data_IF_316018886193
#
_entry.id   IF_316018886193
#
_cell.length_a   1.000
_cell.length_b   1.000
_cell.length_c   1.000
_cell.angle_alpha   90.00
_cell.angle_beta   90.00
_cell.angle_gamma   90.00
#
_symmetry.space_group_name_H-M   'P 1'
#
loop_
_entity.id
_entity.type
_entity.pdbx_description
1 polymer ?
#
# COMPACT_ATOMS: atom_id res chain seq x y z
N UNK A 1 -41.29 37.00 45.47
CA UNK A 1 -40.91 35.80 45.96
C UNK A 1 -40.71 34.63 44.87
N UNK A 2 -39.67 33.92 44.82
CA UNK A 2 -39.40 32.00 44.79
C UNK A 2 -40.79 31.89 44.11
N UNK A 3 -40.49 30.60 43.23
CA UNK A 3 -39.44 29.57 43.16
C UNK A 3 -39.78 28.45 41.64
N UNK A 4 -38.67 28.34 41.09
CA UNK A 4 -38.90 26.90 40.77
C UNK A 4 -39.66 26.19 40.86
N UNK A 5 -39.74 25.73 38.79
CA UNK A 5 -40.34 24.64 39.11
C UNK A 5 -40.02 24.28 37.60
N UNK A 6 -38.83 24.03 36.94
CA UNK A 6 -38.47 23.73 35.29
C UNK A 6 -38.56 22.44 35.48
N UNK A 7 -38.80 21.74 34.14
CA UNK A 7 -38.93 20.91 33.23
C UNK A 7 -37.63 19.55 33.50
N UNK A 8 -38.12 18.95 34.00
CA UNK A 8 -37.31 17.19 33.41
C UNK A 8 -38.53 16.62 33.72
N UNK A 9 -38.51 15.59 32.30
CA UNK A 9 -37.43 14.57 32.18
C UNK A 9 -36.61 14.24 30.43
N UNK A 10 -36.24 14.76 29.68
CA UNK A 10 -35.86 14.23 28.56
C UNK A 10 -34.22 14.32 27.71
N UNK A 11 -33.56 13.36 29.56
CA UNK A 11 -32.25 13.18 29.13
C UNK A 11 -31.92 11.97 29.98
N UNK A 12 -32.84 10.87 29.06
CA UNK A 12 -32.52 9.13 29.60
C UNK A 12 -31.53 8.70 28.48
N UNK A 13 -31.42 9.05 27.37
CA UNK A 13 -30.85 8.46 25.92
C UNK A 13 -29.35 8.24 25.78
N UNK A 14 -28.32 8.71 26.57
CA UNK A 14 -27.02 9.24 26.43
C UNK A 14 -26.07 8.47 27.31
N UNK A 15 -26.46 6.84 27.58
CA UNK A 15 -24.85 6.03 28.07
C UNK A 15 -25.20 4.34 27.86
N UNK A 16 -24.32 3.80 27.36
CA UNK A 16 -23.23 4.03 27.34
C UNK A 16 -22.24 4.10 25.89
N UNK A 17 -21.80 4.73 25.47
CA UNK A 17 -20.54 4.56 24.47
C UNK A 17 -18.83 4.78 25.65
N UNK A 18 -19.36 5.07 26.71
CA UNK A 18 -17.94 4.54 27.41
C UNK A 18 -17.73 3.34 28.30
N UNK A 19 -17.52 2.70 27.22
CA UNK A 19 -17.35 0.81 27.81
C UNK A 19 -16.30 0.13 26.50
N UNK A 20 -16.21 1.18 25.35
CA UNK A 20 -14.47 0.66 24.81
C UNK A 20 -13.51 1.39 25.30
N UNK A 21 -12.86 0.24 26.33
CA UNK A 21 -11.71 0.27 26.28
C UNK A 21 -10.97 0.29 24.89
N UNK A 22 -10.37 1.53 25.01
CA UNK A 22 -9.17 1.24 23.96
C UNK A 22 -8.69 0.39 24.00
N UNK A 23 -8.05 -0.21 22.74
CA UNK A 23 -7.41 -1.59 22.88
C UNK A 23 -5.97 -1.06 23.12
N UNK A 24 -5.20 -2.00 23.76
CA UNK A 24 -3.94 -1.70 24.02
C UNK A 24 -3.86 -1.16 22.55
N UNK A 25 -2.48 -0.46 22.53
CA UNK A 25 -2.22 0.12 20.97
C UNK A 25 -1.12 -1.24 20.73
N UNK A 26 -0.94 -1.31 19.50
CA UNK A 26 -0.45 -2.79 19.07
C UNK A 26 0.75 -2.71 19.56
N UNK A 27 1.48 -3.27 19.98
CA UNK A 27 2.56 -3.50 20.81
C UNK A 27 3.11 -3.42 19.63
N UNK A 28 4.45 -2.89 19.51
CA UNK A 28 5.56 -2.73 18.58
C UNK A 28 6.07 -4.01 18.13
N UNK A 29 5.41 -4.43 17.24
CA UNK A 29 6.27 -5.86 16.76
C UNK A 29 6.76 -5.21 15.60
N UNK A 30 7.97 -5.39 15.95
CA UNK A 30 9.67 -5.40 15.51
C UNK A 30 9.14 -5.84 14.01
N UNK A 31 9.23 -4.47 13.25
CA UNK A 31 8.30 -5.09 11.73
C UNK A 31 9.76 -6.04 11.12
N UNK A 32 9.10 -7.05 11.17
CA UNK A 32 9.99 -8.30 10.71
C UNK A 32 9.91 -8.12 8.83
N UNK A 33 10.66 -7.63 8.42
CA UNK A 33 10.88 -7.34 7.21
C UNK A 33 11.06 -8.49 6.36
N UNK A 34 10.01 -9.38 5.85
CA UNK A 34 9.76 -10.18 5.32
C UNK A 34 11.69 -10.65 4.48
N UNK A 35 12.23 -11.85 4.57
CA UNK A 35 13.49 -12.16 4.17
C UNK A 35 13.79 -12.10 2.19
N UNK A 36 12.62 -12.61 1.64
CA UNK A 36 12.48 -12.12 0.26
C UNK A 36 12.90 -10.78 0.57
N UNK A 37 12.59 -9.87 0.81
CA UNK A 37 13.15 -8.03 0.22
C UNK A 37 14.72 -7.88 0.68
N UNK A 38 15.22 -8.65 1.12
CA UNK A 38 16.71 -8.86 1.50
C UNK A 38 17.81 -9.88 0.77
N UNK A 39 16.97 -10.75 -0.28
CA UNK A 39 17.88 -11.57 -1.24
C UNK A 39 17.74 -10.64 -2.24
N UNK A 40 19.38 -10.80 -2.42
CA UNK A 40 19.49 -10.08 -3.96
C UNK A 40 18.82 -11.23 -5.13
N UNK A 41 18.92 -12.52 -5.16
CA UNK A 41 18.42 -13.52 -5.89
C UNK A 41 16.72 -12.91 -6.51
N UNK A 42 16.00 -12.12 -5.51
CA UNK A 42 14.77 -11.53 -5.61
C UNK A 42 14.57 -11.68 -6.67
N UNK A 43 15.56 -10.32 -6.90
CA UNK A 43 15.42 -9.69 -8.05
C UNK A 43 15.39 -10.07 -9.55
N UNK A 44 16.27 -11.63 -9.25
CA UNK A 44 16.87 -11.65 -10.76
C UNK A 44 15.08 -13.24 -11.21
N UNK A 45 14.42 -13.56 -9.92
CA UNK A 45 13.33 -14.34 -10.03
C UNK A 45 12.14 -13.38 -10.54
N UNK A 46 12.29 -12.25 -10.57
CA UNK A 46 11.38 -11.18 -10.87
C UNK A 46 11.73 -10.82 -12.23
N UNK A 47 12.89 -10.68 -12.96
CA UNK A 47 13.03 -10.29 -14.26
C UNK A 47 12.44 -11.76 -14.69
N UNK A 48 12.87 -12.90 -14.19
CA UNK A 48 12.25 -13.93 -15.10
C UNK A 48 10.84 -14.16 -15.08
N UNK A 49 10.41 -13.68 -14.43
CA UNK A 49 8.63 -13.83 -14.04
C UNK A 49 7.97 -12.97 -14.85
N UNK A 50 9.16 -11.38 -15.10
CA UNK A 50 8.64 -10.73 -16.31
C UNK A 50 8.31 -11.03 -17.47
N UNK A 51 10.22 -11.71 -17.88
CA UNK A 51 9.92 -12.45 -19.07
C UNK A 51 8.90 -13.39 -19.50
N UNK A 52 8.85 -14.64 -18.31
CA UNK A 52 7.62 -15.30 -18.58
C UNK A 52 6.51 -14.76 -18.98
N UNK A 53 6.17 -13.49 -18.53
CA UNK A 53 4.51 -12.88 -18.66
C UNK A 53 4.29 -11.88 -19.83
N UNK A 54 5.83 -11.54 -20.33
CA UNK A 54 6.03 -10.99 -21.31
C UNK A 54 5.16 -11.64 -22.57
N UNK A 55 5.18 -12.86 -22.63
CA UNK A 55 4.04 -13.35 -23.79
C UNK A 55 2.91 -13.42 -23.42
N UNK A 56 2.34 -12.82 -22.77
CA UNK A 56 0.87 -12.86 -21.85
C UNK A 56 0.44 -11.15 -22.54
N UNK A 57 1.46 -10.50 -22.32
CA UNK A 57 1.17 -9.16 -22.53
C UNK A 57 1.44 -8.60 -24.01
N UNK A 58 1.33 -9.31 -24.47
CA UNK A 58 1.64 -9.05 -26.28
C UNK A 58 0.49 -9.76 -26.74
N UNK A 59 -0.08 -10.71 -26.14
CA UNK A 59 -1.37 -10.84 -26.88
C UNK A 59 -2.64 -10.12 -26.33
N UNK A 60 -2.19 -9.28 -25.25
CA UNK A 60 -2.98 -8.70 -24.94
C UNK A 60 -4.42 -7.58 -26.09
N UNK A 61 -5.63 -8.41 -26.08
CA UNK A 61 -6.06 -7.57 -27.14
C UNK A 61 -6.50 -6.10 -26.51
N UNK A 62 -5.65 -5.26 -26.72
CA UNK A 62 -5.91 -3.65 -26.88
C UNK A 62 -7.07 -3.14 -27.41
N UNK A 63 -7.56 -3.62 -28.41
CA UNK A 63 -8.39 -3.18 -29.43
C UNK A 63 -9.94 -3.32 -28.75
N UNK A 64 -9.96 -4.57 -27.90
CA UNK A 64 -11.65 -4.95 -27.34
C UNK A 64 -11.38 -4.02 -26.04
N UNK A 65 -10.12 -3.73 -25.56
CA UNK A 65 -10.10 -2.66 -24.55
C UNK A 65 -10.57 -0.94 -24.81
N UNK A 66 -10.22 -1.04 -25.61
CA UNK A 66 -10.75 -0.02 -25.96
C UNK A 66 -11.77 -0.12 -26.86
N UNK A 67 -12.77 -0.50 -27.23
CA UNK A 67 -14.16 -0.82 -27.72
C UNK A 67 -14.83 -0.44 -26.51
N UNK A 68 -14.58 -1.08 -25.20
CA UNK A 68 -14.75 -1.51 -23.77
C UNK A 68 -15.06 -0.08 -22.82
N UNK A 69 -13.59 0.83 -22.88
CA UNK A 69 -13.52 2.21 -22.76
C UNK A 69 -14.98 3.09 -23.78
N UNK A 70 -14.67 2.90 -25.25
CA UNK A 70 -15.81 3.69 -25.64
C UNK A 70 -17.17 3.09 -25.19
N UNK A 71 -17.56 2.63 -24.97
CA UNK A 71 -18.89 1.79 -24.83
C UNK A 71 -19.64 1.32 -25.66
N UNK A 72 -18.60 0.45 -26.98
CA UNK A 72 -19.37 -0.07 -27.56
C UNK A 72 -18.81 -1.29 -28.07
N UNK A 73 -19.38 -2.85 -28.46
CA UNK A 73 -19.04 -3.91 -28.82
C UNK A 73 -17.86 -3.82 -29.53
N UNK A 74 -17.02 -4.88 -29.21
CA UNK A 74 -15.69 -5.03 -30.03
C UNK A 74 -16.52 -5.82 -30.88
N UNK A 75 -15.07 -5.18 -32.44
CA UNK A 75 -15.53 -5.86 -33.99
C UNK A 75 -14.66 -6.68 -33.64
N UNK A 76 -14.60 -7.47 -35.35
CA UNK A 76 -13.71 -8.13 -35.58
C UNK A 76 -12.40 -7.73 -36.00
N UNK A 77 -12.12 -6.73 -36.19
CA UNK A 77 -11.15 -5.48 -36.19
C UNK A 77 -10.17 -5.84 -35.04
N UNK A 78 -10.98 -4.78 -33.83
CA UNK A 78 -10.69 -4.63 -32.69
C UNK A 78 -9.96 -5.70 -31.90
N UNK A 79 -10.67 -6.96 -32.29
CA UNK A 79 -10.03 -8.24 -31.75
C UNK A 79 -8.85 -9.22 -32.13
N UNK A 80 -8.27 -7.95 -33.41
CA UNK A 80 -7.31 -8.54 -33.67
C UNK A 80 -5.93 -7.72 -33.55
N UNK A 81 -6.62 -7.04 -32.83
CA UNK A 81 -5.42 -5.42 -32.17
C UNK A 81 -5.04 -6.62 -30.37
N UNK A 82 -3.94 -6.37 -31.16
CA UNK A 82 -3.15 -6.70 -29.49
C UNK A 82 -1.78 -5.60 -29.43
N UNK A 83 -1.49 -5.61 -28.65
CA UNK A 83 -0.21 -4.63 -28.23
C UNK A 83 1.07 -5.41 -28.98
N UNK A 84 1.04 -6.71 -29.40
CA UNK A 84 2.25 -6.75 -30.50
C UNK A 84 2.04 -6.40 -31.88
N UNK A 85 0.69 -6.29 -31.96
CA UNK A 85 0.43 -5.23 -33.50
C UNK A 85 0.30 -4.07 -33.39
N UNK A 86 0.40 -3.13 -32.44
CA UNK A 86 0.39 -1.59 -32.06
C UNK A 86 1.89 -1.34 -32.09
N UNK A 87 2.24 -2.38 -31.19
CA UNK A 87 3.97 -1.90 -31.04
C UNK A 87 4.97 -2.35 -32.19
N UNK A 88 4.38 -3.42 -32.57
CA UNK A 88 5.52 -4.32 -33.96
C UNK A 88 6.52 -5.25 -33.00
N UNK A 89 6.31 -4.85 -31.62
CA UNK A 89 7.31 -5.31 -30.70
C UNK A 89 7.07 -7.23 -30.76
N UNK A 90 8.85 -7.71 -31.22
CA UNK A 90 8.42 -8.81 -30.78
C UNK A 90 8.64 -9.73 -29.42
N UNK A 91 8.45 -11.06 -29.49
CA UNK A 91 8.93 -11.62 -27.82
C UNK A 91 10.03 -11.36 -27.62
N UNK A 92 10.83 -11.74 -28.51
CA UNK A 92 12.45 -10.98 -28.34
C UNK A 92 13.30 -9.81 -27.75
N UNK A 93 12.63 -9.14 -28.67
CA UNK A 93 12.65 -7.08 -28.29
C UNK A 93 12.07 -7.06 -26.85
N UNK A 94 11.00 -7.77 -26.56
CA UNK A 94 10.51 -7.34 -24.90
C UNK A 94 11.25 -8.13 -24.10
N UNK A 95 11.60 -9.10 -24.26
CA UNK A 95 12.87 -9.93 -23.66
C UNK A 95 14.37 -8.95 -23.69
N UNK A 96 14.98 -8.90 -24.52
CA UNK A 96 16.16 -8.41 -24.47
C UNK A 96 15.68 -7.06 -23.64
N UNK A 97 14.66 -6.55 -23.68
CA UNK A 97 14.58 -4.84 -23.08
C UNK A 97 14.72 -4.77 -21.67
N UNK A 98 14.03 -6.27 -21.04
CA UNK A 98 13.52 -6.50 -19.86
C UNK A 98 15.23 -7.35 -19.12
N UNK A 99 15.85 -7.88 -20.04
CA UNK A 99 17.25 -8.34 -19.96
C UNK A 99 18.05 -7.37 -19.68
N UNK A 100 17.32 -6.21 -20.31
CA UNK A 100 18.88 -4.98 -20.30
C UNK A 100 18.66 -4.08 -18.99
N UNK A 101 17.75 -4.05 -18.54
CA UNK A 101 16.57 -3.66 -17.28
C UNK A 101 17.34 -4.19 -16.09
N UNK A 102 17.60 -5.37 -16.36
CA UNK A 102 18.71 -6.19 -14.88
C UNK A 102 19.49 -5.62 -13.94
N UNK A 103 20.42 -5.06 -14.53
CA UNK A 103 21.39 -4.34 -13.73
C UNK A 103 21.04 -3.05 -13.05
N UNK A 104 19.77 -2.35 -13.72
CA UNK A 104 19.45 -1.33 -13.32
C UNK A 104 18.63 -1.63 -11.65
N UNK A 105 17.61 -2.89 -11.85
CA UNK A 105 17.15 -3.55 -11.03
C UNK A 105 17.41 -3.73 -9.74
N UNK A 106 18.44 -4.62 -10.42
CA UNK A 106 19.42 -4.92 -8.60
C UNK A 106 20.53 -3.54 -8.03
N UNK A 107 20.76 -3.03 -8.69
CA UNK A 107 21.14 -1.59 -8.30
C UNK A 107 20.28 -0.93 -7.53
N UNK A 108 18.71 -0.84 -8.23
CA UNK A 108 17.72 -0.32 -7.40
C UNK A 108 17.38 -1.28 -6.08
N UNK A 109 17.48 -2.51 -6.12
CA UNK A 109 17.54 -3.57 -4.67
C UNK A 109 18.13 -3.39 -4.05
N UNK A 110 20.03 -3.35 -4.42
CA UNK A 110 20.56 -2.81 -3.70
C UNK A 110 20.67 -1.44 -2.93
N UNK A 111 19.93 -0.41 -3.50
CA UNK A 111 20.24 1.23 -2.65
C UNK A 111 18.75 1.07 -1.66
N UNK A 112 17.86 0.09 -2.46
CA UNK A 112 16.09 0.09 -0.91
C UNK A 112 17.16 -0.59 0.24
N UNK A 113 17.87 -2.11 0.07
CA UNK A 113 18.58 -3.05 1.23
C UNK A 113 19.29 -2.05 1.96
N UNK A 114 20.11 -1.14 1.07
CA UNK A 114 20.97 -0.23 1.95
C UNK A 114 20.19 0.72 2.73
N UNK A 115 19.19 1.24 2.36
CA UNK A 115 18.24 2.47 3.03
C UNK A 115 17.28 1.70 4.27
N UNK A 116 16.99 0.48 3.96
CA UNK A 116 16.03 -0.38 4.67
C UNK A 116 16.48 0.11 6.32
N UNK A 117 18.04 0.08 6.94
CA UNK A 117 18.08 -0.14 8.40
C UNK A 117 17.98 1.73 8.89
N UNK A 118 18.28 2.23 7.86
CA UNK A 118 18.27 3.88 8.73
C UNK A 118 16.22 4.28 8.15
N UNK A 119 15.41 3.33 7.67
CA UNK A 119 14.68 3.65 7.50
C UNK A 119 13.73 3.33 8.78
N UNK A 120 14.09 1.73 9.29
CA UNK A 120 13.87 1.21 10.29
C UNK A 120 14.10 2.24 11.33
N UNK A 121 15.09 2.63 11.50
CA UNK A 121 15.56 3.46 12.59
C UNK A 121 14.67 4.80 12.78
N UNK A 122 14.59 5.63 11.72
CA UNK A 122 13.43 6.73 11.57
C UNK A 122 12.35 5.86 12.07
N UNK A 123 11.83 5.00 11.62
CA UNK A 123 10.27 4.34 12.26
C UNK A 123 10.36 3.85 14.22
N UNK A 124 11.49 3.60 14.34
CA UNK A 124 11.69 3.53 16.25
C UNK A 124 12.00 4.57 16.87
N UNK A 125 12.46 5.81 16.11
CA UNK A 125 12.69 7.01 16.99
C UNK A 125 11.76 7.83 16.90
N UNK A 126 10.35 7.65 15.50
CA UNK A 126 9.48 8.57 15.56
C UNK A 126 8.57 7.83 16.05
N UNK A 127 8.43 6.58 16.59
CA UNK A 127 7.69 5.57 17.74
C UNK A 127 7.84 6.12 19.16
N UNK A 128 8.93 6.43 19.03
CA UNK A 128 9.26 6.71 20.58
C UNK A 128 8.81 8.58 21.26
N UNK A 129 8.89 8.99 19.73
CA UNK A 129 8.79 10.54 20.04
C UNK A 129 7.24 10.59 20.67
N UNK A 130 6.36 9.83 19.58
CA UNK A 130 5.13 9.53 19.65
C UNK A 130 4.62 9.20 21.06
N UNK A 131 5.07 8.40 22.09
CA UNK A 131 5.13 7.65 23.24
C UNK A 131 5.27 8.83 23.74
N UNK A 132 6.30 9.65 23.89
CA UNK A 132 6.82 10.67 24.64
C UNK A 132 5.73 11.80 24.63
N UNK A 133 4.86 12.08 23.57
CA UNK A 133 4.33 12.99 23.43
C UNK A 133 2.35 12.68 23.83
N UNK A 134 2.42 11.26 23.65
CA UNK A 134 1.33 10.52 24.48
C UNK A 134 1.45 10.66 25.96
N UNK A 135 2.63 10.11 26.23
CA UNK A 135 2.84 10.09 27.86
C UNK A 135 3.10 11.86 29.02
N UNK A 136 2.43 13.01 27.49
CA UNK A 136 2.80 14.32 28.37
C UNK A 136 1.41 14.65 27.87
N UNK A 137 0.16 13.96 27.77
CA UNK A 137 -1.08 14.46 27.39
C UNK A 137 -1.65 14.16 28.87
N UNK A 138 -1.85 15.42 29.40
CA UNK A 138 -2.82 15.75 30.83
C UNK A 138 -4.12 14.83 30.29
N UNK A 139 -3.93 13.11 31.61
CA UNK A 139 -4.71 12.21 31.69
C UNK A 139 -5.95 13.52 32.04
N UNK A 140 -6.95 13.41 31.48
CA UNK A 140 -8.71 14.18 32.36
C UNK A 140 -9.17 13.30 33.54
N UNK A 141 -8.20 12.25 34.46
CA UNK A 141 -8.25 12.19 35.45
C UNK A 141 -7.96 13.21 36.65
N UNK A 142 -6.87 13.84 36.52
CA UNK A 142 -6.17 14.41 36.93
C UNK A 142 -6.94 15.49 37.97
N UNK A 143 -7.00 15.44 39.52
CA UNK A 143 -7.28 15.95 40.06
C UNK A 143 -7.04 17.84 39.89
N UNK A 144 -8.12 18.54 39.72
CA UNK A 144 -7.95 20.06 39.74
C UNK A 144 -7.47 20.44 41.01
N UNK A 145 -6.22 21.20 41.54
CA UNK A 145 -6.44 21.92 43.01
C UNK A 145 -7.18 22.77 42.90
#
# INVERSE_FOLDING_TARGET
>A
MRAFALSLPLIALASPALAQQAAPPPSAQAYQLPPEITDMRWADRMTDAMVAMSKAFLNLPVGEVEAAVEGRPATAADKRRTIRNETQMSERDVRNQIEATRPVMRAGMRAVSAALPSMMKGLADAQREMERAMANVPRPDYPKR
#
